data_IF_358065898947
#
_entry.id   IF_358065898947
#
_cell.length_a   1.000
_cell.length_b   1.000
_cell.length_c   1.000
_cell.angle_alpha   90.00
_cell.angle_beta   90.00
_cell.angle_gamma   90.00
#
_symmetry.space_group_name_H-M   'P 1'
#
loop_
_entity.id
_entity.type
_entity.pdbx_description
1 polymer ?
#
# COMPACT_ATOMS: atom_id res chain seq x y z
N UNK A 1 15.79 -5.30 -3.99
CA UNK A 1 16.82 -4.04 -4.70
C UNK A 1 16.43 -3.04 -4.30
N UNK A 2 17.06 -2.03 -3.85
CA UNK A 2 16.72 -1.03 -3.52
C UNK A 2 17.09 0.47 -4.01
N UNK A 3 15.95 0.85 -4.57
CA UNK A 3 16.20 1.71 -6.03
C UNK A 3 17.11 3.07 -5.26
N UNK A 4 17.97 3.43 -5.86
CA UNK A 4 19.04 4.52 -5.37
C UNK A 4 18.06 5.92 -6.22
N UNK A 5 17.98 7.16 -6.18
CA UNK A 5 17.49 8.07 -6.90
C UNK A 5 17.74 7.80 -8.16
N UNK A 6 16.85 7.63 -8.96
CA UNK A 6 16.79 7.54 -10.43
C UNK A 6 15.62 8.42 -11.03
N UNK A 7 16.00 9.60 -11.34
CA UNK A 7 15.21 10.57 -12.35
C UNK A 7 14.52 9.77 -13.21
N UNK A 8 14.61 8.54 -13.87
CA UNK A 8 13.59 7.87 -14.88
C UNK A 8 13.08 6.82 -14.25
N UNK A 9 11.96 6.82 -13.49
CA UNK A 9 11.09 5.53 -13.54
C UNK A 9 10.17 5.62 -14.01
N UNK A 10 10.35 4.38 -14.50
CA UNK A 10 9.42 3.77 -15.73
C UNK A 10 7.71 4.11 -15.02
N UNK A 11 6.69 4.70 -15.98
CA UNK A 11 5.21 4.73 -15.99
C UNK A 11 4.78 3.56 -15.56
N UNK A 12 3.83 4.11 -14.86
CA UNK A 12 2.96 3.11 -13.96
C UNK A 12 2.54 1.74 -15.11
N UNK A 13 2.11 2.28 -16.05
CA UNK A 13 1.06 1.48 -17.43
C UNK A 13 2.37 0.46 -18.03
N UNK A 14 3.93 1.36 -17.78
CA UNK A 14 5.03 0.71 -18.56
C UNK A 14 5.74 -0.39 -17.40
N UNK A 15 5.20 -0.20 -16.07
CA UNK A 15 5.80 -1.19 -15.12
C UNK A 15 4.96 -2.24 -14.86
N UNK A 16 3.50 -2.19 -15.67
CA UNK A 16 2.64 -3.17 -15.16
C UNK A 16 2.91 -3.94 -16.54
N UNK A 17 3.20 -3.57 -18.37
CA UNK A 17 3.31 -4.20 -19.03
C UNK A 17 4.88 -4.90 -18.83
N UNK A 18 5.78 -4.88 -18.35
CA UNK A 18 6.97 -5.11 -18.30
C UNK A 18 6.51 -6.62 -17.11
N UNK A 19 5.27 -6.52 -16.66
CA UNK A 19 5.55 -7.74 -15.65
C UNK A 19 4.30 -8.38 -15.62
N UNK A 20 3.37 -8.16 -17.03
CA UNK A 20 2.31 -9.10 -17.54
C UNK A 20 3.01 -10.17 -18.50
N UNK A 21 4.33 -9.44 -19.03
CA UNK A 21 5.11 -10.35 -19.90
C UNK A 21 5.94 -11.13 -19.34
N UNK A 22 6.13 -11.41 -18.04
CA UNK A 22 6.67 -12.76 -17.59
C UNK A 22 5.86 -14.00 -16.94
N UNK A 23 5.85 -15.31 -17.09
CA UNK A 23 5.58 -16.41 -16.78
C UNK A 23 5.22 -16.22 -15.06
N UNK A 24 4.06 -16.34 -15.26
CA UNK A 24 3.34 -16.88 -13.51
C UNK A 24 3.26 -17.76 -13.27
N UNK A 25 3.27 -18.54 -11.96
CA UNK A 25 2.75 -19.69 -11.18
C UNK A 25 1.19 -18.89 -11.16
N UNK A 26 0.33 -20.24 -11.68
CA UNK A 26 -1.15 -19.98 -11.34
C UNK A 26 -1.36 -20.99 -10.36
N UNK A 27 -2.55 -20.15 -9.45
CA UNK A 27 -3.28 -21.53 -8.38
C UNK A 27 -2.76 -21.16 -7.30
N UNK A 28 -1.82 -20.37 -6.98
CA UNK A 28 -1.36 -20.06 -5.39
C UNK A 28 -1.49 -18.43 -5.30
N UNK A 29 -1.24 -18.43 -4.07
CA UNK A 29 -1.54 -16.82 -3.39
C UNK A 29 0.14 -16.32 -3.74
N UNK A 30 0.50 -14.95 -4.25
CA UNK A 30 1.63 -14.34 -3.79
C UNK A 30 1.99 -13.40 -3.94
N UNK A 31 2.18 -12.36 -2.75
CA UNK A 31 2.34 -10.98 -2.74
C UNK A 31 2.43 -10.42 -4.27
N UNK A 32 2.22 -9.02 -4.71
CA UNK A 32 2.34 -8.95 -5.82
C UNK A 32 2.39 -7.26 -6.10
N UNK A 33 2.99 -6.16 -5.69
CA UNK A 33 3.27 -4.57 -5.93
C UNK A 33 2.34 -4.67 -7.36
N UNK A 34 2.18 -5.15 -8.17
CA UNK A 34 2.59 -5.25 -9.31
C UNK A 34 0.56 -5.22 -9.78
N UNK A 35 -0.30 -5.96 -8.73
CA UNK A 35 -1.39 -5.74 -8.55
C UNK A 35 -1.93 -4.29 -8.05
N UNK A 36 -1.45 -3.73 -7.16
CA UNK A 36 -1.96 -2.77 -7.12
C UNK A 36 -1.43 -1.57 -7.98
N UNK A 37 -0.64 -1.68 -8.36
CA UNK A 37 -0.16 -0.88 -9.95
C UNK A 37 -1.40 -1.00 -10.30
N UNK A 38 -1.58 -1.74 -10.92
CA UNK A 38 -2.56 -2.30 -12.13
C UNK A 38 -4.11 -1.75 -10.90
N UNK A 39 -4.55 -2.05 -9.84
CA UNK A 39 -5.59 -1.28 -9.78
C UNK A 39 -5.42 0.28 -9.72
N UNK A 40 -4.50 0.81 -9.10
CA UNK A 40 -4.20 2.11 -9.21
C UNK A 40 -4.73 2.62 -11.01
N UNK A 41 -4.32 2.33 -11.58
CA UNK A 41 -4.51 1.90 -13.18
C UNK A 41 -5.90 1.98 -13.30
N UNK A 42 -6.56 1.13 -12.88
CA UNK A 42 -8.12 0.75 -13.05
C UNK A 42 -8.86 2.15 -12.39
N UNK A 43 -8.46 2.56 -11.42
CA UNK A 43 -9.06 3.74 -10.69
C UNK A 43 -9.03 4.73 -11.56
N UNK A 44 -7.85 4.84 -12.12
CA UNK A 44 -7.88 6.11 -13.50
C UNK A 44 -8.88 5.64 -14.70
N UNK A 45 -8.96 4.27 -15.04
CA UNK A 45 -9.88 4.38 -16.21
C UNK A 45 -10.96 4.02 -15.73
N UNK A 46 -11.71 4.11 -15.05
CA UNK A 46 -13.20 4.03 -14.73
C UNK A 46 -12.98 5.37 -14.37
N UNK A 47 -12.62 6.05 -13.46
CA UNK A 47 -13.06 7.64 -13.11
C UNK A 47 -12.44 8.66 -14.14
N UNK A 48 -11.52 8.28 -14.83
CA UNK A 48 -11.11 9.51 -15.55
C UNK A 48 -10.23 10.63 -14.67
N UNK A 49 -9.88 9.78 -13.69
CA UNK A 49 -9.11 10.61 -12.71
C UNK A 49 -7.78 10.47 -12.82
N UNK A 50 -6.93 11.19 -12.06
CA UNK A 50 -5.61 10.59 -11.43
C UNK A 50 -5.95 9.49 -9.86
N UNK A 51 -5.44 8.69 -9.93
CA UNK A 51 -5.89 7.84 -8.66
C UNK A 51 -5.42 8.51 -7.36
N UNK A 52 -4.54 9.47 -7.09
CA UNK A 52 -4.11 10.02 -6.21
C UNK A 52 -5.69 11.53 -6.12
N UNK A 53 -5.83 11.87 -6.34
CA UNK A 53 -7.13 12.67 -6.56
C UNK A 53 -8.63 12.11 -6.20
N UNK A 54 -8.48 10.61 -6.40
CA UNK A 54 -9.75 9.43 -6.14
C UNK A 54 -9.31 9.18 -4.41
N UNK A 55 -8.52 9.02 -3.93
CA UNK A 55 -8.07 8.39 -3.09
C UNK A 55 -8.19 9.91 -2.20
N UNK A 56 -7.49 10.59 -2.12
CA UNK A 56 -7.93 11.99 -1.31
C UNK A 56 -9.12 12.07 -1.07
N UNK A 57 -10.47 12.16 -1.95
CA UNK A 57 -11.34 12.45 -2.17
C UNK A 57 -12.27 11.46 -1.43
N UNK A 58 -11.94 10.02 -1.73
CA UNK A 58 -13.09 8.86 -0.97
C UNK A 58 -12.58 8.83 0.25
N UNK A 59 -11.29 8.48 0.43
CA UNK A 59 -10.72 8.07 1.33
C UNK A 59 -10.42 9.09 2.36
N UNK A 60 -9.25 9.95 2.15
CA UNK A 60 -8.60 10.53 3.33
C UNK A 60 -9.22 11.44 3.74
N UNK A 61 -9.66 12.83 2.75
CA UNK A 61 -10.76 14.10 3.48
C UNK A 61 -12.02 13.38 3.93
N UNK A 62 -12.69 12.49 3.43
CA UNK A 62 -14.32 12.18 4.62
C UNK A 62 -13.88 11.62 6.02
N UNK A 63 -12.71 11.03 6.06
CA UNK A 63 -12.44 10.73 7.34
C UNK A 63 -10.81 11.40 8.13
N UNK A 64 -10.75 12.43 7.45
CA UNK A 64 -10.08 13.77 8.10
C UNK A 64 -8.36 13.10 8.85
N UNK A 65 -7.90 12.55 7.20
CA UNK A 65 -6.63 12.04 7.28
C UNK A 65 -5.67 13.52 6.93
N UNK A 66 -5.66 14.39 7.66
CA UNK A 66 -5.06 15.70 7.35
C UNK A 66 -3.92 15.46 7.36
N UNK A 67 -2.89 14.49 7.68
CA UNK A 67 -1.29 14.26 7.84
C UNK A 67 -0.93 13.36 6.65
N UNK A 68 -1.92 12.74 6.12
CA UNK A 68 -1.94 11.46 5.00
C UNK A 68 -1.87 12.22 3.05
N UNK A 69 -0.66 11.67 2.95
CA UNK A 69 -0.64 12.20 1.38
C UNK A 69 0.47 10.97 0.42
N UNK A 70 -0.71 11.57 -0.88
CA UNK A 70 1.12 10.95 -1.99
C UNK A 70 1.77 12.10 -1.95
N UNK A 71 2.88 11.56 -2.01
CA UNK A 71 4.13 12.96 -2.11
C UNK A 71 4.18 12.45 -3.56
N UNK A 72 4.26 12.20 -4.53
CA UNK A 72 4.17 11.40 -5.72
C UNK A 72 5.93 11.26 -5.58
N UNK A 73 6.76 12.91 -6.76
CA UNK A 73 8.01 12.66 -6.93
C UNK A 73 8.89 13.65 -5.59
N UNK A 74 8.11 14.17 -4.90
CA UNK A 74 8.87 14.48 -3.89
C UNK A 74 9.23 13.41 -2.35
N UNK A 75 11.20 13.73 -2.57
CA UNK A 75 12.13 13.17 -2.00
C UNK A 75 12.11 13.16 -0.29
N UNK A 76 11.61 14.59 -0.35
CA UNK A 76 11.69 14.93 1.34
C UNK A 76 10.13 14.83 2.04
N UNK A 77 10.44 14.69 3.43
CA UNK A 77 9.56 14.61 4.66
C UNK A 77 8.96 15.74 4.74
N UNK A 78 7.63 16.23 5.36
CA UNK A 78 7.71 16.88 6.39
C UNK A 78 8.39 16.83 7.58
N UNK A 79 8.60 18.07 8.47
CA UNK A 79 9.31 17.95 9.78
C UNK A 79 7.89 17.66 10.82
N UNK A 80 8.03 17.24 11.51
CA UNK A 80 8.85 15.98 12.27
C UNK A 80 8.49 14.75 11.34
N UNK A 81 9.51 14.02 11.06
CA UNK A 81 9.36 12.18 10.04
C UNK A 81 10.38 11.93 10.90
N UNK A 82 9.92 10.37 10.87
CA UNK A 82 11.04 9.44 11.38
C UNK A 82 12.26 9.01 10.32
N UNK A 83 13.44 9.07 10.83
CA UNK A 83 14.11 8.10 9.91
C UNK A 83 14.33 6.91 9.90
N UNK A 84 14.15 6.25 8.49
CA UNK A 84 14.23 5.05 8.24
C UNK A 84 15.77 4.60 7.93
N UNK A 85 16.30 3.50 8.35
CA UNK A 85 17.94 3.20 8.14
C UNK A 85 17.47 1.52 7.61
N UNK A 86 18.58 1.67 6.22
CA UNK A 86 18.69 0.14 6.13
C UNK A 86 20.58 -0.25 6.14
N UNK A 87 20.69 -1.46 6.17
CA UNK A 87 22.41 -1.64 5.37
C UNK A 87 21.95 -2.06 4.58
N UNK A 88 23.15 -1.51 3.87
CA UNK A 88 23.24 -1.47 1.98
C UNK A 88 24.79 -1.69 1.90
N UNK A 89 25.69 -2.98 2.01
CA UNK A 89 26.96 -3.21 1.56
C UNK A 89 27.42 -3.07 2.60
N UNK A 90 26.90 -3.17 3.66
CA UNK A 90 27.83 -2.83 4.68
C UNK A 90 28.06 -1.53 5.52
N UNK A 91 27.01 -0.99 4.70
CA UNK A 91 26.67 0.59 5.48
C UNK A 91 25.29 0.70 6.26
N UNK A 92 24.93 1.55 7.17
CA UNK A 92 23.68 1.94 7.42
C UNK A 92 23.87 3.48 6.73
N UNK A 93 22.32 3.25 5.79
CA UNK A 93 22.11 4.34 5.14
C UNK A 93 20.76 5.00 5.33
N UNK A 94 20.87 6.31 5.41
CA UNK A 94 19.40 6.83 6.16
C UNK A 94 18.64 6.74 5.02
N UNK A 95 17.63 6.49 5.08
CA UNK A 95 16.59 6.37 3.57
C UNK A 95 15.34 7.33 3.96
N UNK A 96 15.21 7.88 4.87
CA UNK A 96 14.37 9.12 5.45
C UNK A 96 14.06 10.02 3.69
N UNK A 97 14.66 9.89 3.37
CA UNK A 97 14.50 10.91 2.28
C UNK A 97 14.65 9.83 0.59
N UNK A 98 13.75 9.58 0.26
CA UNK A 98 13.10 8.99 -1.13
C UNK A 98 12.63 9.42 -1.79
N UNK A 99 12.47 8.77 -3.21
CA UNK A 99 11.49 9.16 -4.10
C UNK A 99 10.23 7.78 -3.98
N UNK A 100 8.92 8.25 -3.21
CA UNK A 100 7.79 6.66 -3.23
C UNK A 100 7.26 6.87 -4.29
N UNK A 101 7.16 7.77 -5.07
CA UNK A 101 6.57 7.75 -6.52
C UNK A 101 6.75 5.77 -7.35
N UNK A 102 8.13 5.27 -6.87
CA UNK A 102 8.36 3.88 -7.22
C UNK A 102 7.25 3.32 -6.59
N UNK A 103 6.83 3.26 -5.43
CA UNK A 103 6.00 2.18 -5.22
C UNK A 103 4.45 2.72 -5.65
N UNK A 104 4.13 3.74 -6.38
CA UNK A 104 2.83 4.41 -6.79
C UNK A 104 1.72 3.97 -6.14
N UNK A 105 0.98 3.19 -6.58
CA UNK A 105 -0.10 3.36 -5.83
C UNK A 105 -0.31 1.90 -5.01
N UNK A 106 1.08 0.83 -5.01
CA UNK A 106 1.75 0.09 -3.73
C UNK A 106 2.05 0.54 -2.72
N UNK A 107 2.31 1.28 -2.57
CA UNK A 107 3.03 1.95 -1.09
C UNK A 107 3.62 3.15 -1.01
N UNK A 108 3.19 4.36 -1.35
CA UNK A 108 3.52 6.03 -1.79
C UNK A 108 3.04 6.53 -0.56
N UNK A 109 1.93 6.14 0.06
CA UNK A 109 1.31 7.18 1.21
C UNK A 109 2.14 7.44 2.30
N UNK A 110 2.04 8.19 2.65
CA UNK A 110 3.15 8.92 3.86
C UNK A 110 2.19 9.46 4.96
N UNK A 111 1.86 8.97 6.04
CA UNK A 111 1.33 9.02 6.76
C UNK A 111 1.99 9.46 8.34
N UNK A 112 0.57 9.42 9.58
CA UNK A 112 1.22 8.75 11.06
C UNK A 112 -0.06 8.20 11.14
N UNK A 113 0.89 7.83 12.87
CA UNK A 113 0.28 6.36 13.57
C UNK A 113 -1.31 7.43 14.10
N UNK A 114 -1.91 8.12 14.09
CA UNK A 114 -3.05 8.90 14.47
C UNK A 114 -3.64 8.68 13.09
N UNK A 115 -3.39 9.06 12.17
CA UNK A 115 -4.02 9.07 11.19
C UNK A 115 -3.93 7.56 10.61
N UNK A 116 -3.06 6.83 10.47
CA UNK A 116 -3.70 5.22 10.15
C UNK A 116 -4.52 4.49 11.28
N UNK A 117 -4.15 5.02 12.38
CA UNK A 117 -5.36 4.30 13.34
C UNK A 117 -6.57 5.00 12.94
N UNK A 118 -6.66 6.06 12.75
CA UNK A 118 -8.03 6.66 12.03
C UNK A 118 -8.62 5.83 10.63
N UNK A 119 -7.86 5.78 9.98
CA UNK A 119 -8.13 4.66 8.85
C UNK A 119 -8.45 3.34 8.82
N UNK A 120 -8.28 2.76 10.16
CA UNK A 120 -8.38 1.52 10.24
C UNK A 120 -9.28 1.10 10.77
N UNK A 121 -9.99 2.55 11.97
CA UNK A 121 -11.45 2.37 12.31
C UNK A 121 -12.30 2.23 12.00
N UNK A 122 -12.27 3.65 10.52
CA UNK A 122 -13.26 4.23 9.75
C UNK A 122 -13.94 3.05 8.89
N UNK A 123 -12.83 2.12 8.55
CA UNK A 123 -12.46 1.01 7.41
C UNK A 123 -13.62 -0.17 8.09
N UNK A 124 -12.79 -0.83 9.37
CA UNK A 124 -13.51 -1.90 10.22
C UNK A 124 -14.66 -1.42 10.94
N UNK A 125 -14.75 0.08 11.32
CA UNK A 125 -16.00 0.56 11.58
C UNK A 125 -17.40 0.50 10.99
N UNK A 126 -17.34 0.32 9.43
CA UNK A 126 -18.21 0.56 8.14
C UNK A 126 -18.42 2.02 8.05
N UNK A 127 -17.70 3.15 8.16
CA UNK A 127 -17.76 4.37 7.92
C UNK A 127 -17.20 4.61 6.39
N UNK A 128 -16.04 3.71 5.92
CA UNK A 128 -16.03 4.05 4.33
C UNK A 128 -16.47 3.22 3.61
N UNK A 129 -17.04 1.86 4.00
CA UNK A 129 -17.35 0.42 3.16
C UNK A 129 -18.63 0.24 3.85
N UNK A 130 -19.67 -0.46 2.22
CA UNK A 130 -20.89 -0.80 3.46
C UNK A 130 -20.89 -2.02 3.82
N UNK A 131 -21.61 -2.74 4.74
CA UNK A 131 -21.50 -4.35 4.88
C UNK A 131 -21.05 -4.96 4.02
N UNK A 132 -21.33 -5.24 2.80
CA UNK A 132 -21.34 -6.56 1.99
C UNK A 132 -19.65 -6.23 1.22
N UNK A 133 -19.20 -4.93 1.45
CA UNK A 133 -18.21 -4.99 0.61
C UNK A 133 -16.76 -4.91 1.69
N UNK A 134 -16.87 -4.56 3.17
CA UNK A 134 -16.28 -4.52 4.11
C UNK A 134 -16.40 -6.34 4.33
N UNK A 135 -16.94 -6.96 4.04
CA UNK A 135 -16.92 -8.58 4.25
C UNK A 135 -16.28 -9.08 3.23
N UNK A 136 -16.27 -8.54 1.69
CA UNK A 136 -15.70 -8.96 0.44
C UNK A 136 -14.00 -8.39 1.00
N UNK A 137 -13.45 -7.00 1.70
CA UNK A 137 -12.41 -7.09 1.82
C UNK A 137 -11.93 -7.95 3.12
N UNK A 138 -12.64 -8.41 3.89
CA UNK A 138 -11.81 -9.30 4.90
C UNK A 138 -11.96 -10.88 4.46
N UNK A 139 -12.79 -10.96 3.50
CA UNK A 139 -12.61 -12.63 2.69
C UNK A 139 -10.66 -12.77 2.14
N UNK A 140 -10.19 -13.46 2.96
CA UNK A 140 -8.89 -13.40 2.72
C UNK A 140 -8.21 -15.02 2.29
N UNK A 141 -7.82 -15.18 1.43
CA UNK A 141 -7.38 -16.19 1.23
C UNK A 141 -6.04 -16.75 2.01
N UNK A 142 -5.62 -18.39 2.02
CA UNK A 142 -4.16 -18.71 3.00
C UNK A 142 -3.17 -18.05 2.11
N UNK A 143 -2.18 -17.60 2.96
CA UNK A 143 -0.81 -16.60 2.38
C UNK A 143 0.23 -17.58 2.73
N UNK A 144 0.54 -18.58 3.36
CA UNK A 144 1.46 -19.72 3.87
C UNK A 144 1.91 -19.84 5.03
N UNK A 145 1.24 -18.42 5.47
CA UNK A 145 2.44 -18.49 7.06
C UNK A 145 1.31 -18.15 8.46
N UNK A 146 0.42 -19.07 8.27
CA UNK A 146 -0.75 -19.52 9.06
C UNK A 146 -1.91 -18.04 9.09
N UNK A 147 -1.53 -16.91 8.02
CA UNK A 147 -2.31 -15.57 8.38
C UNK A 147 -3.29 -15.98 6.74
N UNK A 148 -3.76 -15.24 6.37
CA UNK A 148 -4.74 -14.97 5.13
C UNK A 148 -4.85 -13.52 4.92
N UNK A 149 -4.42 -13.42 3.49
CA UNK A 149 -4.58 -12.14 2.91
C UNK A 149 -5.98 -12.03 1.87
N UNK A 150 -6.80 -10.92 2.25
CA UNK A 150 -7.71 -10.03 1.27
C UNK A 150 -7.33 -9.36 0.45
N UNK A 151 -8.82 -8.24 0.02
CA UNK A 151 -8.42 -7.07 -0.56
C UNK A 151 -7.60 -6.21 0.41
N UNK A 152 -6.35 -5.91 0.06
CA UNK A 152 -5.71 -4.91 0.49
C UNK A 152 -5.48 -5.33 2.02
N UNK A 153 -5.68 -6.02 2.85
CA UNK A 153 -5.34 -6.24 4.06
C UNK A 153 -5.44 -7.85 3.98
N UNK A 154 -4.32 -7.72 5.39
CA UNK A 154 -3.85 -9.28 6.41
C UNK A 154 -4.58 -8.70 6.90
N UNK A 155 -4.57 -10.51 7.93
CA UNK A 155 -5.76 -10.91 8.62
C UNK A 155 -5.06 -12.22 9.58
N UNK A 156 -4.51 -12.26 10.81
CA UNK A 156 -4.05 -13.18 11.44
C UNK A 156 -5.01 -13.16 12.37
N UNK A 157 -5.17 -14.70 13.02
CA UNK A 157 -5.55 -14.55 14.54
C UNK A 157 -4.44 -14.95 14.90
N UNK A 158 -5.23 -14.60 16.56
CA UNK A 158 -3.92 -14.32 17.78
C UNK A 158 -4.62 -15.25 18.84
N UNK A 159 -3.52 -16.07 19.57
CA UNK A 159 -4.16 -17.22 20.08
C UNK A 159 -4.80 -16.89 21.31
N UNK A 160 -5.11 -15.97 22.00
CA UNK A 160 -5.32 -15.78 22.85
C UNK A 160 -6.73 -14.02 23.09
N UNK A 161 -6.42 -13.44 22.01
CA UNK A 161 -7.07 -11.81 22.76
C UNK A 161 -8.03 -11.58 21.16
N UNK A 162 -8.14 -12.21 19.94
CA UNK A 162 -9.08 -12.04 18.78
C UNK A 162 -8.14 -12.22 17.57
N UNK A 163 -8.77 -11.04 16.39
CA UNK A 163 -8.17 -11.07 15.12
C UNK A 163 -7.42 -9.89 15.00
N UNK A 164 -5.92 -9.67 14.57
CA UNK A 164 -5.41 -9.04 14.37
C UNK A 164 -5.56 -8.62 12.74
N UNK A 165 -6.03 -7.21 12.27
CA UNK A 165 -5.91 -6.78 11.07
C UNK A 165 -4.62 -5.49 10.49
N UNK A 166 -4.19 -5.79 9.50
CA UNK A 166 -3.02 -4.49 9.44
C UNK A 166 -2.95 -4.98 7.78
N UNK A 167 -1.85 -3.97 7.43
CA UNK A 167 -0.87 -4.71 5.96
C UNK A 167 -0.04 -5.54 6.16
N UNK A 168 -0.23 -6.45 6.29
CA UNK A 168 1.00 -7.93 6.28
C UNK A 168 2.14 -8.30 4.65
N UNK A 169 2.74 -7.64 5.03
CA UNK A 169 3.77 -8.64 3.93
C UNK A 169 4.53 -9.40 4.25
N UNK A 170 4.62 -10.24 3.29
CA UNK A 170 5.66 -11.25 3.55
C UNK A 170 6.80 -11.33 4.69
N UNK A 171 6.78 -11.89 5.23
CA UNK A 171 7.91 -12.23 6.37
C UNK A 171 9.36 -12.71 5.58
N UNK A 172 10.24 -11.60 5.24
CA UNK A 172 12.14 -12.24 4.59
C UNK A 172 12.40 -12.36 5.71
#
# INVERSE_FOLDING_TARGET
MIFRYTDDLPEPAETLARAVAKPRGLGEWAYSNTNYVALGLLIEAVTGRPYGDVVRERVLEPVGLTRTRMPGDEVDLPEPHLHAYLEIDGKLEDLARMNASQAWAAGQLVSTAADLNRFYAAVLGGELLGGDELAAMLTGVPNGDGTAYGLGIGRETLPETGVLLAELLPRY
#
